data_IF_604684328706
#
_entry.id   IF_604684328706
#
_cell.length_a   1.000
_cell.length_b   1.000
_cell.length_c   1.000
_cell.angle_alpha   90.00
_cell.angle_beta   90.00
_cell.angle_gamma   90.00
#
_symmetry.space_group_name_H-M   'P 1'
#
loop_
_entity.id
_entity.type
_entity.pdbx_description
1 polymer ?
#
# COMPACT_ATOMS: atom_id res chain seq x y z
N UNK A 1 30.23 62.67 27.31
CA UNK A 1 31.80 62.16 26.32
C UNK A 1 31.71 60.64 27.57
N UNK A 2 32.37 59.71 27.61
CA UNK A 2 32.09 58.61 25.86
C UNK A 2 32.62 57.27 27.25
N UNK A 3 32.07 56.27 26.74
CA UNK A 3 31.27 55.34 25.81
C UNK A 3 30.43 53.92 26.24
N UNK A 4 29.58 53.99 25.11
CA UNK A 4 28.80 52.45 25.23
C UNK A 4 30.08 51.39 25.03
N UNK A 5 30.10 50.18 25.90
CA UNK A 5 30.83 48.60 25.72
C UNK A 5 29.80 47.69 26.42
N UNK A 6 29.35 47.46 25.29
CA UNK A 6 28.59 45.83 25.35
C UNK A 6 29.81 44.72 25.20
N UNK A 7 29.59 43.84 25.94
CA UNK A 7 29.65 42.71 25.72
C UNK A 7 28.51 41.55 25.39
N UNK A 8 28.63 41.00 23.87
CA UNK A 8 27.84 40.13 23.54
C UNK A 8 27.52 39.13 24.51
N UNK A 9 26.71 38.63 25.03
CA UNK A 9 26.48 37.00 25.58
C UNK A 9 25.93 36.45 24.50
N UNK A 10 26.86 35.25 23.66
CA UNK A 10 26.64 34.57 22.64
C UNK A 10 25.00 34.14 22.78
N UNK A 11 24.28 33.76 21.55
CA UNK A 11 23.50 32.72 21.66
C UNK A 11 23.14 32.94 20.33
N UNK A 12 23.53 31.72 19.82
CA UNK A 12 23.33 30.95 18.78
C UNK A 12 23.92 29.41 18.73
N UNK A 13 22.95 28.69 19.67
CA UNK A 13 23.06 27.31 19.24
C UNK A 13 23.66 26.73 17.73
N UNK A 14 24.28 26.04 17.38
CA UNK A 14 25.34 25.06 16.73
C UNK A 14 23.98 23.96 16.05
N UNK A 15 23.15 24.54 15.21
CA UNK A 15 21.91 23.76 14.40
C UNK A 15 22.71 22.42 14.13
N UNK A 16 22.63 21.66 14.78
CA UNK A 16 22.93 20.09 14.13
C UNK A 16 21.99 19.80 13.47
N UNK A 17 22.32 19.42 11.92
CA UNK A 17 21.67 19.48 11.19
C UNK A 17 21.14 18.44 11.06
N UNK A 18 20.06 17.99 11.42
CA UNK A 18 18.81 16.82 11.91
C UNK A 18 19.17 16.06 9.86
N UNK A 19 19.53 14.79 10.16
CA UNK A 19 19.61 14.03 9.19
C UNK A 19 18.32 13.92 8.10
N UNK A 20 18.03 14.56 6.82
CA UNK A 20 17.37 14.55 6.72
C UNK A 20 16.25 13.60 6.63
N UNK A 21 14.86 12.85 6.72
CA UNK A 21 14.76 11.77 6.38
C UNK A 21 15.02 11.24 4.96
N UNK A 22 15.27 10.35 5.41
CA UNK A 22 15.25 9.39 3.67
C UNK A 22 14.59 9.88 2.89
N UNK A 23 14.49 9.96 1.64
CA UNK A 23 14.33 10.58 0.80
C UNK A 23 12.58 9.23 0.57
N UNK A 24 11.80 9.27 0.82
CA UNK A 24 10.32 9.18 0.46
C UNK A 24 10.02 9.34 -1.28
N UNK A 25 11.08 8.12 -1.61
CA UNK A 25 10.45 8.46 -3.19
C UNK A 25 9.24 8.52 -3.51
N UNK A 26 8.97 9.60 -3.77
CA UNK A 26 7.47 10.16 -4.21
C UNK A 26 7.30 9.97 -5.04
N UNK A 27 7.48 9.00 -5.94
CA UNK A 27 7.08 8.69 -7.48
C UNK A 27 6.24 7.43 -7.04
N UNK A 28 4.97 7.25 -7.96
CA UNK A 28 4.36 6.41 -8.55
C UNK A 28 5.47 5.15 -9.39
N UNK A 29 5.33 3.45 -8.11
CA UNK A 29 6.20 2.84 -8.45
C UNK A 29 5.35 1.79 -8.92
N UNK A 30 5.43 1.28 -10.44
CA UNK A 30 4.24 0.00 -10.53
C UNK A 30 5.34 -0.79 -10.50
N UNK A 31 4.86 -1.88 -10.17
CA UNK A 31 5.41 -3.56 -9.93
C UNK A 31 4.41 -4.59 -10.82
N UNK A 32 4.79 -4.72 -12.06
CA UNK A 32 3.87 -5.61 -12.30
C UNK A 32 4.58 -7.24 -12.69
N UNK A 33 3.54 -8.32 -11.92
CA UNK A 33 4.61 -9.94 -12.03
C UNK A 33 2.98 -10.69 -12.27
N UNK A 34 3.43 -12.11 -12.74
CA UNK A 34 2.45 -13.44 -12.94
C UNK A 34 2.92 -14.00 -12.31
N UNK A 35 2.01 -15.25 -11.56
CA UNK A 35 1.91 -16.26 -11.23
C UNK A 35 1.11 -17.35 -11.55
N UNK A 36 1.42 -18.65 -12.15
CA UNK A 36 0.36 -19.69 -12.43
C UNK A 36 0.07 -19.89 -10.54
N UNK A 37 -1.16 -19.80 -10.36
CA UNK A 37 -1.36 -20.32 -9.57
C UNK A 37 -2.70 -21.40 -9.73
N UNK A 38 -2.78 -22.74 -9.35
CA UNK A 38 -3.75 -23.63 -9.60
C UNK A 38 -3.55 -24.06 -11.12
N UNK A 39 -3.21 -23.98 -11.84
CA UNK A 39 -3.03 -23.93 -13.55
C UNK A 39 -3.71 -22.89 -14.30
N UNK A 40 -3.53 -21.77 -13.31
CA UNK A 40 -4.27 -20.31 -14.50
C UNK A 40 -3.09 -19.62 -14.25
N UNK A 41 -2.70 -18.81 -15.43
CA UNK A 41 -1.88 -17.80 -15.33
C UNK A 41 -2.33 -16.51 -14.80
N UNK A 42 -2.10 -15.52 -13.78
CA UNK A 42 -2.76 -14.80 -13.11
C UNK A 42 -1.44 -13.63 -13.17
N UNK A 43 -2.29 -12.44 -13.67
CA UNK A 43 -1.68 -11.51 -13.87
C UNK A 43 -1.75 -10.14 -12.61
N UNK A 44 -0.50 -9.65 -11.82
CA UNK A 44 -0.72 -8.99 -10.79
C UNK A 44 0.16 -7.70 -11.13
N UNK A 45 -0.38 -6.06 -10.92
CA UNK A 45 -0.25 -5.22 -10.50
C UNK A 45 -0.48 -4.53 -9.98
N UNK A 46 1.01 -3.71 -8.97
CA UNK A 46 0.80 -3.45 -7.41
C UNK A 46 1.00 -2.13 -8.38
N UNK A 47 0.94 -0.78 -7.69
CA UNK A 47 1.08 0.49 -8.02
C UNK A 47 1.51 1.09 -6.24
N UNK A 48 2.44 1.29 -6.18
CA UNK A 48 2.77 2.31 -5.14
C UNK A 48 2.56 3.61 -5.11
N UNK A 49 1.76 4.30 -4.00
CA UNK A 49 1.51 5.44 -4.02
C UNK A 49 2.35 6.11 -2.74
N UNK A 50 2.15 7.46 -2.60
CA UNK A 50 3.03 7.73 -1.30
C UNK A 50 2.13 7.24 0.44
N UNK A 51 0.96 7.44 0.16
CA UNK A 51 0.42 6.84 1.84
C UNK A 51 -1.00 5.52 1.10
N UNK A 52 -0.58 4.91 -0.29
CA UNK A 52 -1.64 3.79 -0.86
C UNK A 52 -1.24 3.27 -1.67
N UNK A 53 -1.29 1.94 -1.65
CA UNK A 53 -1.13 0.90 -2.69
C UNK A 53 -2.61 0.29 -3.40
N UNK A 54 -2.31 0.50 -4.40
CA UNK A 54 -3.07 -0.27 -5.46
C UNK A 54 -2.64 -1.70 -6.01
N UNK A 55 -3.39 -2.61 -5.77
CA UNK A 55 -3.61 -3.73 -6.54
C UNK A 55 -4.36 -4.69 -7.56
N UNK A 56 -4.10 -4.60 -8.73
CA UNK A 56 -5.08 -5.56 -9.48
C UNK A 56 -4.26 -6.72 -9.46
N UNK A 57 -5.03 -7.38 -9.64
CA UNK A 57 -5.24 -9.25 -10.04
C UNK A 57 -6.40 -9.52 -11.01
N UNK A 58 -6.11 -10.02 -12.29
CA UNK A 58 -6.82 -10.82 -13.22
C UNK A 58 -6.40 -11.40 -13.89
N UNK A 59 -7.00 -12.48 -14.86
CA UNK A 59 -6.24 -13.14 -16.34
C UNK A 59 -7.22 -12.57 -17.37
N UNK A 60 -7.97 -11.08 -17.40
CA UNK A 60 -7.50 -10.54 -18.55
C UNK A 60 -7.65 -9.21 -18.05
N UNK A 61 -7.84 -8.21 -19.61
CA UNK A 61 -7.68 -6.71 -19.16
C UNK A 61 -9.01 -6.29 -18.80
N UNK A 62 -9.62 -6.65 -17.65
CA UNK A 62 -10.74 -6.21 -17.25
C UNK A 62 -10.65 -5.91 -15.91
N UNK A 63 -11.50 -4.86 -15.90
CA UNK A 63 -11.09 -3.94 -14.41
C UNK A 63 -12.44 -4.13 -14.03
N UNK A 64 -12.84 -5.24 -12.95
CA UNK A 64 -14.17 -5.26 -12.12
C UNK A 64 -14.25 -5.45 -10.37
N UNK A 65 -14.74 -5.13 -9.84
CA UNK A 65 -14.57 -5.81 -8.49
C UNK A 65 -13.62 -5.02 -7.78
N UNK A 66 -13.78 -3.69 -7.69
CA UNK A 66 -12.39 -2.74 -7.27
C UNK A 66 -12.81 -2.86 -5.68
N UNK A 67 -11.90 -3.13 -4.63
CA UNK A 67 -12.39 -2.86 -3.41
C UNK A 67 -11.62 -1.80 -2.78
N UNK A 68 -11.73 -1.04 -2.17
CA UNK A 68 -10.79 -0.09 -1.31
C UNK A 68 -10.76 -0.88 0.39
N UNK A 69 -9.62 -0.76 1.69
CA UNK A 69 -9.94 -1.10 2.61
C UNK A 69 -8.74 -0.10 3.06
N UNK A 70 -8.94 1.22 4.66
CA UNK A 70 -8.31 1.79 5.25
C UNK A 70 -8.07 1.75 6.67
N UNK A 71 -6.53 1.77 7.26
CA UNK A 71 -6.95 1.26 8.73
C UNK A 71 -7.07 2.81 9.22
N UNK A 72 -8.17 2.95 10.11
CA UNK A 72 -8.44 4.09 10.84
C UNK A 72 -7.65 4.24 12.21
N UNK A 73 -7.21 5.28 12.57
CA UNK A 73 -5.96 5.29 13.99
C UNK A 73 -7.19 4.75 15.00
N UNK A 74 -8.48 4.89 15.15
CA UNK A 74 -9.42 4.71 15.72
C UNK A 74 -10.23 3.09 16.26
N UNK A 75 -10.03 2.30 14.90
CA UNK A 75 -10.47 0.93 14.89
C UNK A 75 -9.35 0.16 14.82
N UNK A 76 -9.96 -0.99 15.12
CA UNK A 76 -8.58 -2.12 15.20
C UNK A 76 -8.76 -3.23 13.66
N UNK A 77 -10.26 -2.85 13.20
CA UNK A 77 -10.99 -3.56 11.92
C UNK A 77 -10.81 -2.51 11.02
N UNK A 78 -10.08 -3.00 9.45
CA UNK A 78 -9.92 -1.90 9.05
C UNK A 78 -11.60 -1.78 7.80
N UNK A 79 -11.89 -0.46 7.84
CA UNK A 79 -13.07 -0.32 6.93
C UNK A 79 -12.75 -0.72 5.76
N UNK A 80 -13.73 -1.30 4.70
CA UNK A 80 -13.76 -2.16 3.31
C UNK A 80 -14.91 -1.71 2.79
N UNK A 81 -14.51 -1.26 1.61
CA UNK A 81 -16.15 -0.69 0.65
C UNK A 81 -15.38 -1.17 -0.59
N UNK A 82 -16.38 -1.44 -1.10
CA UNK A 82 -16.58 -2.11 -2.40
C UNK A 82 -16.67 -0.35 -3.64
N UNK A 83 -15.32 -0.18 -4.37
CA UNK A 83 -15.40 0.88 -4.87
C UNK A 83 -16.54 0.65 -6.30
N UNK A 84 -16.15 -0.48 -7.53
CA UNK A 84 -16.40 -0.72 -8.61
C UNK A 84 -16.93 -2.24 -8.60
N UNK A 85 -18.06 -2.87 -8.83
CA UNK A 85 -18.14 -4.57 -9.39
C UNK A 85 -19.54 -4.51 -8.52
N UNK A 86 -19.94 -5.89 -8.66
CA UNK A 86 -21.02 -6.76 -7.99
C UNK A 86 -20.73 -6.43 -6.52
N UNK A 87 -21.66 -5.89 -5.75
CA UNK A 87 -21.36 -5.92 -3.85
C UNK A 87 -21.74 -7.41 -3.96
N UNK A 88 -22.02 -8.39 -4.10
CA UNK A 88 -22.28 -9.57 -3.59
C UNK A 88 -20.80 -10.32 -3.87
N UNK A 89 -19.57 -9.98 -4.53
CA UNK A 89 -18.32 -10.16 -4.36
C UNK A 89 -17.58 -10.16 -3.15
N UNK A 90 -17.78 -10.59 -1.82
CA UNK A 90 -16.67 -9.54 -1.21
C UNK A 90 -15.34 -10.09 -0.90
N UNK A 91 -14.66 -11.05 -1.72
CA UNK A 91 -13.51 -11.47 -2.51
C UNK A 91 -12.80 -10.28 -2.23
N UNK A 92 -12.42 -8.97 -2.75
CA UNK A 92 -11.71 -8.10 -2.64
C UNK A 92 -11.79 -7.24 -1.64
N UNK A 93 -13.02 -7.05 -0.98
CA UNK A 93 -13.26 -6.42 0.14
C UNK A 93 -12.39 -7.40 1.46
N UNK A 94 -12.48 -8.43 1.03
CA UNK A 94 -11.71 -9.19 2.43
C UNK A 94 -10.46 -9.41 2.21
N UNK A 95 -9.86 -9.43 0.85
CA UNK A 95 -8.41 -9.51 0.43
C UNK A 95 -7.90 -8.33 0.47
N UNK A 96 -8.26 -6.70 0.80
CA UNK A 96 -8.16 -5.95 1.13
C UNK A 96 -7.76 -5.51 2.42
N UNK A 97 -8.74 -5.83 3.15
CA UNK A 97 -8.67 -5.76 4.52
C UNK A 97 -8.13 -6.13 4.81
N UNK A 98 -7.46 -7.48 4.71
CA UNK A 98 -6.31 -8.48 5.24
C UNK A 98 -5.10 -7.58 5.18
N UNK A 99 -4.91 -7.33 3.85
CA UNK A 99 -3.54 -6.23 3.31
C UNK A 99 -3.47 -5.31 4.13
N UNK A 100 -4.52 -4.50 4.05
CA UNK A 100 -4.63 -3.10 4.92
C UNK A 100 -4.12 -3.35 6.62
N UNK A 101 -4.89 -4.43 7.04
CA UNK A 101 -4.28 -4.75 8.09
C UNK A 101 -2.86 -5.02 8.55
N UNK A 102 -2.40 -5.62 7.48
CA UNK A 102 -0.79 -6.15 7.58
C UNK A 102 0.00 -4.98 7.37
N UNK A 103 -0.56 -4.25 6.16
CA UNK A 103 0.55 -2.66 5.90
C UNK A 103 0.08 -1.62 6.76
N UNK A 104 -1.05 -1.32 7.36
CA UNK A 104 -1.53 -0.39 8.18
C UNK A 104 -1.71 1.17 7.02
N UNK A 105 -1.66 0.35 6.13
CA UNK A 105 -1.81 1.85 4.24
C UNK A 105 -2.96 1.08 4.06
N UNK A 106 -4.01 2.50 3.30
CA UNK A 106 -4.65 2.52 2.58
C UNK A 106 -4.33 1.14 0.89
N UNK A 107 -5.05 0.48 1.07
CA UNK A 107 -5.06 -0.40 -0.26
C UNK A 107 -5.97 -0.68 -0.78
N UNK A 108 -5.79 -0.63 -2.40
CA UNK A 108 -7.28 -0.74 -3.29
C UNK A 108 -6.53 -2.29 -4.28
N UNK A 109 -7.49 -2.87 -4.27
CA UNK A 109 -7.66 -4.37 -4.66
C UNK A 109 -9.02 -4.76 -5.63
N UNK A 110 -8.40 -4.57 -6.75
CA UNK A 110 -9.06 -5.16 -7.72
C UNK A 110 -8.95 -6.47 -8.12
N UNK A 111 -9.92 -7.52 -7.76
CA UNK A 111 -10.26 -8.86 -8.16
C UNK A 111 -10.90 -9.41 -9.20
N UNK A 112 -10.22 -10.21 -10.78
CA UNK A 112 -10.57 -9.99 -11.81
C UNK A 112 -10.93 -11.39 -12.20
N UNK A 113 -10.49 -12.45 -11.31
CA UNK A 113 -10.59 -13.85 -11.35
C UNK A 113 -11.87 -14.28 -11.17
N UNK A 114 -12.24 -15.35 -11.88
CA UNK A 114 -13.39 -15.72 -12.16
C UNK A 114 -14.14 -16.55 -10.91
N UNK A 115 -12.32 -17.55 -10.65
CA UNK A 115 -11.87 -18.15 -9.30
C UNK A 115 -12.20 -17.47 -8.16
N UNK A 116 -13.44 -17.60 -7.34
CA UNK A 116 -13.99 -16.93 -6.12
C UNK A 116 -13.54 -17.81 -5.08
N UNK A 117 -12.85 -19.08 -5.45
CA UNK A 117 -12.75 -20.34 -4.21
C UNK A 117 -11.73 -19.78 -3.30
N UNK A 118 -12.29 -20.07 -2.13
CA UNK A 118 -11.61 -19.53 -0.66
C UNK A 118 -10.13 -19.66 -0.67
N UNK A 119 -9.69 -21.50 -0.97
CA UNK A 119 -8.17 -21.83 -1.12
C UNK A 119 -7.36 -20.57 -2.40
N UNK A 120 -8.09 -20.73 -3.51
CA UNK A 120 -7.59 -19.55 -4.81
C UNK A 120 -6.89 -18.21 -3.75
N UNK A 121 -7.97 -17.68 -3.40
CA UNK A 121 -8.39 -16.61 -2.73
C UNK A 121 -6.62 -16.16 -1.69
N UNK A 122 -6.96 -17.35 -1.21
CA UNK A 122 -5.60 -17.60 0.10
C UNK A 122 -4.21 -17.60 -0.74
N UNK A 123 -3.92 -18.20 -2.46
CA UNK A 123 -2.75 -18.61 -2.55
C UNK A 123 -2.83 -17.77 -3.52
N UNK A 124 -3.77 -16.54 -4.11
CA UNK A 124 -3.13 -15.16 -4.57
C UNK A 124 -2.75 -14.29 -3.30
N UNK A 125 -3.37 -14.13 -2.25
CA UNK A 125 -3.18 -13.25 -0.80
C UNK A 125 -1.69 -13.83 -0.72
N UNK A 126 -1.00 -15.13 -0.22
CA UNK A 126 0.26 -15.76 -0.25
C UNK A 126 1.13 -14.62 -1.08
N UNK A 127 0.79 -15.09 -2.95
CA UNK A 127 1.76 -15.04 -3.35
C UNK A 127 2.26 -13.24 -3.38
N UNK A 128 0.56 -12.75 -3.24
CA UNK A 128 1.25 -11.02 -2.90
C UNK A 128 2.28 -10.86 -2.15
N UNK A 129 1.86 -11.84 -0.59
CA UNK A 129 2.77 -11.22 0.66
C UNK A 129 3.84 -12.00 0.82
N UNK A 130 4.55 -12.65 -0.10
CA UNK A 130 5.98 -13.01 -0.53
C UNK A 130 6.70 -12.13 -1.04
N UNK A 131 5.63 -11.39 -2.80
CA UNK A 131 6.34 -10.45 -3.27
C UNK A 131 6.56 -9.31 -2.74
N UNK A 132 5.42 -8.80 -1.89
CA UNK A 132 5.63 -7.90 -0.76
C UNK A 132 6.90 -7.96 0.56
N UNK A 133 7.15 -9.41 0.64
CA UNK A 133 8.43 -9.63 1.59
C UNK A 133 9.68 -9.54 0.72
N UNK A 134 9.91 -10.39 -0.49
CA UNK A 134 10.96 -9.71 -1.80
C UNK A 134 11.13 -8.60 -1.69
N UNK A 135 10.30 -7.34 -2.06
CA UNK A 135 10.05 -5.98 -3.10
C UNK A 135 9.42 -5.24 -1.91
N UNK A 136 10.00 -5.10 -0.37
CA UNK A 136 9.05 -3.96 0.19
C UNK A 136 9.63 -2.27 -0.48
N UNK A 137 10.15 -1.94 -1.08
CA UNK A 137 10.37 -0.78 -1.27
C UNK A 137 8.78 -0.48 -2.99
N UNK A 138 8.56 -1.77 -3.41
CA UNK A 138 7.88 -1.66 -4.26
C UNK A 138 6.58 -1.73 -3.74
N UNK A 139 5.86 -1.93 -2.63
CA UNK A 139 4.60 -1.71 -1.82
C UNK A 139 4.41 -0.64 -1.04
#
# INVERSE_FOLDING_TARGET
MEGAQEPGRGDAAERVSAPAPPAEEGGISLHNFHGHLAEQLVHFHAMRLQDSLFLWVGDGPQLSNLAVAMCTPRDSIPASTLLFGNASDNTSNSLAQRLASKTKKQIFVSYNIQNTDSGFILLVENRIKEEMAMFPDKF
#
